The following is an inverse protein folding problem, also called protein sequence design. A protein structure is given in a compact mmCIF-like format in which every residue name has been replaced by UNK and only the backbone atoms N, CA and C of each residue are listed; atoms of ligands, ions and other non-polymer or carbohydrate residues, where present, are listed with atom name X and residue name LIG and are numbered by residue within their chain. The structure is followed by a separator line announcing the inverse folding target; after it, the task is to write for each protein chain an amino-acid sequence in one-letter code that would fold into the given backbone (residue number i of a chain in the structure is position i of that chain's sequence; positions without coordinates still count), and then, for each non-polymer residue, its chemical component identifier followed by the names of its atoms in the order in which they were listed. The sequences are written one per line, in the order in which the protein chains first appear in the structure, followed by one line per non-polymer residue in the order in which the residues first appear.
data_IF_603247261412
#
_entry.id   IF_603247261412
#
_cell.length_a   1.000
_cell.length_b   1.000
_cell.length_c   1.000
_cell.angle_alpha   90.00
_cell.angle_beta   90.00
_cell.angle_gamma   90.00
#
_symmetry.space_group_name_H-M   'P 1'
#
loop_
_entity.id
_entity.type
_entity.pdbx_description
1 polymer ?
#
# COMPACT_ATOMS: atom_id res chain seq x y z
N UNK A 1 19.13 -3.11 25.88
CA UNK A 1 17.57 -2.67 25.34
C UNK A 1 17.96 -2.26 23.42
N UNK A 2 17.94 -3.27 22.72
CA UNK A 2 18.46 -2.31 21.44
C UNK A 2 17.30 -1.29 20.93
N UNK A 3 17.47 -0.42 20.46
CA UNK A 3 16.49 0.64 19.96
C UNK A 3 16.97 -0.23 18.22
N UNK A 4 16.20 -0.87 18.07
CA UNK A 4 16.23 -1.28 16.48
C UNK A 4 15.58 0.24 15.84
N UNK A 5 16.22 0.91 15.25
CA UNK A 5 16.04 1.89 14.40
C UNK A 5 15.62 1.41 13.09
N UNK A 6 14.17 1.71 13.00
CA UNK A 6 12.49 1.22 11.66
C UNK A 6 14.09 0.96 10.59
N UNK A 7 14.50 -0.09 9.94
CA UNK A 7 15.16 0.46 8.71
C UNK A 7 14.50 -0.37 7.63
N UNK A 8 13.98 1.10 7.31
CA UNK A 8 12.76 0.78 6.50
C UNK A 8 11.70 0.71 6.00
N UNK A 9 10.85 0.84 5.06
CA UNK A 9 9.65 1.58 4.62
C UNK A 9 8.30 0.35 5.05
N UNK A 10 9.22 -0.73 5.52
CA UNK A 10 7.89 -1.90 5.69
C UNK A 10 7.15 -2.47 4.70
N UNK A 11 6.40 -3.44 4.69
CA UNK A 11 5.54 -4.33 3.68
C UNK A 11 4.52 -3.37 3.58
N UNK A 12 3.96 -3.64 2.18
CA UNK A 12 2.75 -2.98 1.79
C UNK A 12 2.17 -3.83 0.83
N UNK A 13 0.79 -4.44 1.28
CA UNK A 13 -0.25 -4.84 -0.55
C UNK A 13 -1.13 -4.16 -0.25
N UNK A 14 -1.10 -4.48 -1.49
CA UNK A 14 -2.99 -3.49 -2.37
C UNK A 14 -3.44 -4.70 -2.99
N UNK A 15 -4.86 -3.78 -3.25
CA UNK A 15 -5.93 -5.33 -4.25
C UNK A 15 -4.93 -5.21 -5.43
N UNK A 16 -5.59 -6.01 -6.46
CA UNK A 16 -5.17 -6.19 -8.15
C UNK A 16 -5.85 -5.73 -8.80
N UNK A 17 -7.18 -6.07 -8.24
CA UNK A 17 -8.49 -5.75 -9.22
C UNK A 17 -8.91 -4.24 -8.73
N UNK A 18 -8.96 -3.52 -10.06
CA UNK A 18 -8.78 -2.02 -9.76
C UNK A 18 -10.52 -1.37 -10.35
N UNK A 19 -10.65 -0.65 -9.26
CA UNK A 19 -12.47 0.46 -9.82
C UNK A 19 -12.14 0.88 -11.03
N UNK A 20 -10.99 1.52 -11.28
CA UNK A 20 -10.98 2.57 -12.08
C UNK A 20 -9.34 2.25 -12.78
N UNK A 21 -9.37 1.86 -14.02
CA UNK A 21 -8.29 1.68 -15.30
C UNK A 21 -7.21 2.46 -14.75
N UNK A 22 -7.60 4.23 -14.64
CA UNK A 22 -6.40 5.12 -14.16
C UNK A 22 -6.06 5.34 -13.03
N UNK A 23 -6.62 5.27 -11.87
CA UNK A 23 -6.42 4.73 -10.50
C UNK A 23 -5.52 3.42 -10.21
N UNK A 24 -5.31 2.68 -10.76
CA UNK A 24 -4.68 1.36 -11.23
C UNK A 24 -3.09 2.01 -11.83
N UNK A 25 -3.55 2.71 -12.84
CA UNK A 25 -1.93 3.11 -13.20
C UNK A 25 -1.15 4.39 -12.30
N UNK A 26 -2.16 5.14 -11.78
CA UNK A 26 -1.44 5.85 -10.89
C UNK A 26 -0.83 5.31 -9.90
N UNK A 27 -1.68 4.38 -9.33
CA UNK A 27 -1.18 3.53 -7.55
C UNK A 27 0.13 2.79 -8.00
N UNK A 28 0.02 2.11 -9.49
CA UNK A 28 1.71 1.93 -9.79
C UNK A 28 2.61 2.07 -9.98
N UNK A 29 2.27 3.27 -10.32
CA UNK A 29 3.61 4.20 -9.99
C UNK A 29 4.15 4.65 -9.08
N UNK A 30 3.36 4.86 -8.11
CA UNK A 30 3.58 5.19 -6.83
C UNK A 30 4.32 3.79 -5.85
N UNK A 31 3.38 2.82 -5.82
CA UNK A 31 4.05 1.38 -5.93
C UNK A 31 5.87 1.52 -6.00
N UNK A 32 5.98 1.95 -7.40
CA UNK A 32 7.54 1.95 -8.16
C UNK A 32 8.45 2.32 -7.45
N UNK A 33 7.72 3.78 -6.75
CA UNK A 33 8.52 4.82 -5.99
C UNK A 33 8.75 4.18 -4.89
N UNK A 34 8.02 3.86 -3.84
CA UNK A 34 8.27 2.42 -3.02
C UNK A 34 9.09 1.39 -2.65
N UNK A 35 8.73 0.30 -3.79
CA UNK A 35 9.98 -0.58 -4.12
C UNK A 35 11.42 0.21 -4.26
N UNK A 36 11.43 1.03 -4.76
CA UNK A 36 12.69 1.72 -5.42
C UNK A 36 13.56 2.39 -4.11
N UNK A 37 12.84 3.08 -3.23
CA UNK A 37 12.98 3.28 -1.90
C UNK A 37 13.29 1.99 -0.42
N UNK A 38 12.99 0.65 -1.20
CA UNK A 38 13.37 -0.28 -0.40
C UNK A 38 11.65 -0.99 0.41
N UNK A 39 10.88 -0.40 0.21
CA UNK A 39 9.79 -1.13 0.68
C UNK A 39 9.38 -2.50 0.03
N UNK A 40 8.65 -3.66 0.78
CA UNK A 40 8.30 -4.53 0.34
C UNK A 40 7.11 -4.33 -0.16
N UNK A 41 6.41 -4.10 -1.33
CA UNK A 41 5.48 -4.15 -2.05
C UNK A 41 4.69 -5.17 -2.93
N UNK A 42 3.49 -5.90 -2.56
CA UNK A 42 2.54 -6.81 -2.90
C UNK A 42 1.47 -6.58 -3.62
N UNK A 43 1.18 -7.51 -4.47
CA UNK A 43 -0.69 -6.97 -4.96
C UNK A 43 -1.30 -8.75 -4.27
N UNK A 44 -2.32 -8.12 -3.65
CA UNK A 44 -3.26 -9.21 -3.33
C UNK A 44 -4.16 -9.74 -3.89
N UNK A 45 -4.08 -11.05 -4.64
CA UNK A 45 -4.22 -12.09 -5.78
C UNK A 45 -5.93 -12.68 -5.28
N UNK A 46 -6.53 -12.42 -4.20
CA UNK A 46 -7.42 -13.29 -3.27
C UNK A 46 -8.65 -13.04 -3.61
N UNK A 47 -9.63 -11.54 -4.56
CA UNK A 47 -10.49 -11.28 -4.86
C UNK A 47 -10.43 -9.49 -4.31
N UNK A 48 -11.57 -8.90 -3.59
CA UNK A 48 -11.75 -7.99 -3.63
C UNK A 48 -11.19 -7.63 -2.21
N UNK A 49 -10.72 -6.99 -2.08
CA UNK A 49 -10.05 -6.26 -0.80
C UNK A 49 -9.91 -4.85 -0.74
N UNK A 50 -10.72 -4.60 0.12
CA UNK A 50 -10.69 -2.90 0.53
C UNK A 50 -10.79 -2.32 1.67
N UNK A 51 -9.47 -2.90 2.70
CA UNK A 51 -9.68 -2.82 3.32
C UNK A 51 -7.83 -1.71 3.73
N UNK A 52 -8.77 -0.47 4.69
CA UNK A 52 -7.54 0.22 4.91
C UNK A 52 -6.89 0.35 6.12
N UNK A 53 -5.83 0.01 6.23
CA UNK A 53 -4.54 -0.20 7.64
C UNK A 53 -3.55 0.08 7.64
N UNK A 54 -2.93 0.45 8.52
CA UNK A 54 -1.12 0.74 8.97
C UNK A 54 -1.17 0.11 10.63
N UNK A 55 -0.08 -0.44 10.64
CA UNK A 55 0.06 -0.68 11.73
C UNK A 55 2.22 -0.32 11.97
N UNK A 56 1.91 0.64 12.64
CA UNK A 56 3.17 1.13 12.82
C UNK A 56 3.95 0.23 14.71
N UNK A 57 5.30 -0.32 14.38
CA UNK A 57 6.01 -0.40 14.99
C UNK A 57 5.45 -2.02 15.93
N UNK A 58 4.61 -2.52 15.21
CA UNK A 58 3.73 -3.48 16.15
C UNK A 58 3.05 -3.24 17.18
N UNK A 59 2.60 -1.89 17.32
CA UNK A 59 2.34 -1.11 18.35
C UNK A 59 1.24 -0.78 18.37
N UNK A 60 1.32 0.08 17.07
CA UNK A 60 -0.18 0.84 16.66
C UNK A 60 -0.56 0.35 15.88
N UNK A 61 -2.25 0.28 15.71
CA UNK A 61 -3.37 0.34 14.64
C UNK A 61 -3.73 1.26 14.33
N UNK A 62 -3.48 1.62 12.56
CA UNK A 62 -4.22 2.81 12.44
C UNK A 62 -5.60 1.91 11.20
N UNK A 63 -6.95 2.17 11.64
CA UNK A 63 -7.59 1.50 10.55
C UNK A 63 -9.07 2.11 10.66
N UNK A 64 -9.64 2.30 9.20
CA UNK A 64 -10.17 3.05 9.03
C UNK A 64 -10.85 3.22 7.47
N UNK A 65 -11.46 4.31 6.82
CA UNK A 65 -11.81 4.52 5.22
C UNK A 65 -10.60 5.75 4.69
N UNK A 66 -9.75 5.96 5.33
CA UNK A 66 -8.67 7.09 4.40
C UNK A 66 -8.29 6.02 3.83
N UNK A 67 -8.04 5.99 2.43
CA UNK A 67 -6.98 5.37 1.53
C UNK A 67 -5.72 6.25 1.20
N UNK A 68 -4.77 5.78 0.92
CA UNK A 68 -3.53 6.54 1.10
C UNK A 68 -3.27 6.66 -0.18
N UNK A 69 -3.96 7.77 -0.56
CA UNK A 69 -4.49 9.24 -1.57
C UNK A 69 -4.96 10.22 -0.90
N UNK A 70 -4.21 11.32 -2.09
CA UNK A 70 -4.73 13.09 -2.05
C UNK A 70 -5.81 13.16 -1.42
N UNK A 71 -6.86 12.46 -2.01
CA UNK A 71 -8.02 12.89 -1.89
C UNK A 71 -8.86 12.40 -0.38
N UNK A 72 -8.32 11.33 -0.12
CA UNK A 72 -8.23 10.66 1.57
C UNK A 72 -7.72 11.91 2.30
N UNK A 73 -6.71 12.23 2.24
CA UNK A 73 -5.85 12.65 2.76
C UNK A 73 -6.31 14.31 2.87
N UNK A 74 -7.14 14.62 1.70
CA UNK A 74 -7.07 16.44 1.69
C UNK A 74 -8.83 17.12 1.50
N UNK A 75 -9.66 16.33 1.26
CA UNK A 75 -10.58 16.62 0.61
C UNK A 75 -11.69 15.69 1.15
N UNK A 76 -11.84 14.27 1.37
CA UNK A 76 -13.04 13.48 1.60
C UNK A 76 -12.96 13.73 3.58
N UNK A 77 -14.39 13.25 3.42
CA UNK A 77 -14.36 13.13 5.36
C UNK A 77 -13.99 11.63 5.01
N UNK A 78 -13.01 11.29 5.91
CA UNK A 78 -12.07 10.24 6.25
C UNK A 78 -12.53 9.58 8.04
N UNK A 79 -12.41 8.71 8.42
CA UNK A 79 -12.93 8.05 9.75
C UNK A 79 -11.79 7.19 10.15
N UNK A 80 -10.72 7.45 11.06
CA UNK A 80 -9.65 6.32 11.44
C UNK A 80 -9.60 6.29 12.19
N UNK A 81 -9.88 4.76 13.13
CA UNK A 81 -9.74 4.60 14.21
C UNK A 81 -7.60 4.46 14.49
N UNK A 82 -7.47 4.77 15.84
CA UNK A 82 -5.84 5.13 16.19
C UNK A 82 -6.18 3.74 17.20
N UNK A 83 -5.56 2.52 17.52
CA UNK A 83 -5.75 1.96 18.73
C UNK A 83 -4.53 1.89 19.07
N UNK A 84 -3.62 2.34 20.61
CA UNK A 84 -2.34 1.83 20.91
C UNK A 84 -2.55 0.90 21.79
N UNK A 85 -2.52 -0.79 21.08
CA UNK A 85 -2.44 -1.41 21.75
C UNK A 85 -1.82 -2.98 21.26
N UNK A 86 -0.68 -3.33 21.83
CA UNK A 86 0.52 -3.71 21.39
C UNK A 86 0.14 -5.43 20.68
N UNK A 87 -1.07 -5.89 22.04
CA UNK A 87 -1.71 -7.26 21.07
C UNK A 87 -2.79 -7.37 20.29
N UNK A 88 -3.35 -6.11 20.01
CA UNK A 88 -4.52 -5.76 18.82
C UNK A 88 -3.10 -5.53 17.59
N UNK A 89 -2.57 -4.87 17.65
CA UNK A 89 -1.39 -4.79 16.75
C UNK A 89 -0.93 -5.77 16.36
N UNK A 90 -0.37 -6.60 17.35
CA UNK A 90 0.41 -8.30 16.32
C UNK A 90 -0.96 -9.28 16.09
N UNK A 91 -1.93 -9.15 16.63
CA UNK A 91 -3.28 -9.74 15.97
C UNK A 91 -3.31 -9.36 14.37
N UNK A 92 -3.33 -8.14 14.23
CA UNK A 92 -3.39 -7.60 12.94
C UNK A 92 -2.02 -7.49 11.84
N UNK A 93 -1.19 -8.11 12.85
CA UNK A 93 0.20 -8.74 11.79
C UNK A 93 0.02 -9.75 11.46
N UNK A 94 -0.52 -10.61 12.55
CA UNK A 94 -0.90 -11.54 12.28
C UNK A 94 -1.66 -12.43 10.90
N UNK A 95 -2.87 -11.62 10.53
CA UNK A 95 -3.73 -11.35 9.65
C UNK A 95 -2.93 -11.05 8.22
N UNK A 96 -2.11 -9.74 8.67
CA UNK A 96 -1.44 -9.26 7.40
C UNK A 96 -0.34 -10.05 6.92
N UNK A 97 0.07 -11.07 7.55
CA UNK A 97 1.01 -12.65 7.13
C UNK A 97 0.28 -13.15 6.47
N UNK A 98 -0.49 -13.87 6.97
CA UNK A 98 -1.51 -14.51 6.22
C UNK A 98 -2.23 -14.13 4.93
N UNK A 99 -2.45 -13.03 5.01
CA UNK A 99 -2.95 -12.20 3.69
C UNK A 99 -1.86 -12.38 2.17
N UNK A 100 -0.29 -12.19 3.09
CA UNK A 100 0.69 -12.33 1.85
C UNK A 100 1.03 -13.65 1.53
N UNK A 101 0.48 -14.83 1.95
CA UNK A 101 0.87 -15.94 2.00
C UNK A 101 -0.33 -15.95 0.01
N UNK A 102 -1.18 -15.29 -0.25
CA UNK A 102 -1.96 -15.29 -1.51
C UNK A 102 -1.38 -13.32 -2.34
N UNK A 103 -0.54 -13.21 -1.76
CA UNK A 103 -0.11 -11.66 -2.71
C UNK A 103 1.10 -12.46 -3.40
N UNK A 104 1.33 -11.83 -4.86
CA UNK A 104 2.63 -11.42 -5.67
C UNK A 104 3.31 -10.01 -5.00
N UNK A 105 4.60 -10.60 -4.68
CA UNK A 105 5.55 -9.68 -4.72
C UNK A 105 5.94 -9.40 -5.93
N UNK A 106 6.16 -7.54 -5.90
CA UNK A 106 6.73 -6.70 -7.05
C UNK A 106 7.74 -6.33 -6.91
N UNK A 107 8.22 -7.17 -7.07
CA UNK A 107 10.00 -7.24 -7.15
C UNK A 107 10.93 -5.73 -8.06
N UNK A 108 11.72 -5.14 -7.70
CA UNK A 108 12.33 -4.38 -8.46
C UNK A 108 12.94 -4.08 -9.80
N UNK A 109 13.15 -5.78 -10.50
CA UNK A 109 13.92 -6.27 -11.49
C UNK A 109 12.10 -6.43 -12.30
N UNK A 110 10.99 -6.47 -11.68
CA UNK A 110 9.97 -6.76 -12.39
C UNK A 110 9.16 -5.46 -12.74
N UNK A 111 9.22 -4.54 -11.47
CA UNK A 111 9.21 -3.31 -11.60
C UNK A 111 9.85 -2.52 -12.91
N UNK A 112 11.31 -2.34 -12.44
CA UNK A 112 12.27 -1.78 -14.13
C UNK A 112 12.31 -2.51 -15.38
N UNK A 113 12.05 -3.88 -15.70
CA UNK A 113 11.58 -4.29 -16.88
C UNK A 113 10.45 -4.24 -17.52
N UNK A 114 9.48 -3.37 -16.95
CA UNK A 114 8.10 -2.84 -17.79
C UNK A 114 7.89 -2.48 -18.50
N UNK A 115 7.33 -2.58 -19.81
CA UNK A 115 7.62 -2.31 -21.22
C UNK A 115 7.48 -0.47 -21.00
N UNK A 116 8.09 0.62 -22.12
CA UNK A 116 7.97 1.85 -22.08
C UNK A 116 6.49 2.50 -22.06
N UNK A 117 6.01 1.96 -22.93
CA UNK A 117 4.30 2.42 -23.16
C UNK A 117 3.49 2.33 -21.62
N UNK A 118 3.40 1.17 -20.67
CA UNK A 118 3.15 0.96 -19.60
C UNK A 118 3.65 1.88 -18.87
N UNK A 119 5.06 2.40 -18.42
CA UNK A 119 5.97 3.45 -17.85
C UNK A 119 5.06 4.68 -18.00
N UNK A 120 5.14 5.40 -19.87
CA UNK A 120 4.34 6.54 -20.00
C UNK A 120 2.90 6.73 -19.46
N UNK A 121 2.01 5.51 -19.92
CA UNK A 121 0.40 5.35 -19.30
C UNK A 121 0.62 5.94 -17.39
N UNK A 122 0.99 5.35 -16.62
CA UNK A 122 1.39 5.49 -15.32
C UNK A 122 2.03 7.14 -14.72
N UNK A 123 2.62 7.21 -15.58
CA UNK A 123 3.17 9.18 -15.59
C UNK A 123 2.29 9.63 -15.80
N UNK A 124 1.53 9.13 -16.92
CA UNK A 124 0.39 10.61 -17.07
C UNK A 124 -0.78 9.97 -16.12
N UNK A 125 -1.21 8.70 -15.99
CA UNK A 125 -2.13 8.57 -15.25
C UNK A 125 -1.74 9.21 -13.42
N UNK A 126 -0.95 9.34 -13.13
CA UNK A 126 -0.01 10.07 -12.01
C UNK A 126 -0.68 11.41 -11.63
N UNK A 127 -0.38 12.20 -13.17
CA UNK A 127 -0.37 13.35 -12.85
C UNK A 127 -1.96 13.65 -12.93
N UNK A 128 -3.16 12.78 -13.07
CA UNK A 128 -4.20 13.27 -13.46
C UNK A 128 -4.99 12.63 -11.34
N UNK A 129 -3.57 11.84 -10.59
CA UNK A 129 -3.91 12.06 -9.45
C UNK A 129 -4.87 12.59 -8.31
N UNK A 130 -4.42 13.75 -8.46
CA UNK A 130 -5.05 14.55 -7.92
C UNK A 130 -6.99 14.83 -7.51
N UNK A 131 -7.43 14.47 -9.00
CA UNK A 131 -8.53 14.72 -9.89
C UNK A 131 -8.65 13.28 -9.55
N UNK A 132 -8.57 12.19 -9.42
CA UNK A 132 -8.96 10.58 -9.25
C UNK A 132 -9.24 10.09 -7.66
#
# INVERSE_FOLDING_TARGET
RDRSVSRGLGDVYKRQMPDHPFVYWATYSYLGDMVMAGANCYTYNNGFLHSKGMIVDDRVLCYGTANMDIRSFALNFEVNAVVYDEKKAWEMVEIFHRDLEVCRQITRDYYTGRNLKIRIKEQVCRLLSPLL
#
